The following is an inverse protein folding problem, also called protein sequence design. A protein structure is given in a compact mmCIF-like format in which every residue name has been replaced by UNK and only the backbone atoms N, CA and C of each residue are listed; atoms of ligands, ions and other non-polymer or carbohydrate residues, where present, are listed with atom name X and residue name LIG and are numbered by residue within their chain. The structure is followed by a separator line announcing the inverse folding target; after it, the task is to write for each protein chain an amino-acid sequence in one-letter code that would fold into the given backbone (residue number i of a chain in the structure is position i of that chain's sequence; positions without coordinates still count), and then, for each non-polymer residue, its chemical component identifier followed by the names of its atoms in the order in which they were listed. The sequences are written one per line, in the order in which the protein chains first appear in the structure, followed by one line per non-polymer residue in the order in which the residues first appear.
data_IF_851020298321
#
_entry.id   IF_851020298321
#
_cell.length_a   1.000
_cell.length_b   1.000
_cell.length_c   1.000
_cell.angle_alpha   90.00
_cell.angle_beta   90.00
_cell.angle_gamma   90.00
#
_symmetry.space_group_name_H-M   'P 1'
#
loop_
_entity.id
_entity.type
_entity.pdbx_description
1 polymer ?
#
# COMPACT_ATOMS: atom_id res chain seq x y z
N UNK A 1 14.69 4.67 -10.54
CA UNK A 1 13.51 4.21 -9.42
C UNK A 1 14.47 2.78 -9.19
N UNK A 2 14.91 2.61 -7.92
CA UNK A 2 15.48 1.16 -7.08
C UNK A 2 14.33 0.45 -6.56
N UNK A 3 14.01 -0.72 -6.57
CA UNK A 3 13.42 -1.62 -5.84
C UNK A 3 13.86 -0.83 -4.21
N UNK A 4 13.24 -1.06 -3.29
CA UNK A 4 13.05 -1.03 -1.78
C UNK A 4 14.20 -1.77 -1.39
N UNK A 5 14.56 -1.71 -0.62
CA UNK A 5 16.15 -2.72 -0.66
C UNK A 5 15.23 -3.19 1.14
N UNK A 6 15.38 -4.49 1.54
CA UNK A 6 14.83 -5.31 2.89
C UNK A 6 15.50 -3.59 4.08
N UNK A 7 16.08 -2.75 4.38
CA UNK A 7 16.32 -1.90 5.07
C UNK A 7 15.43 -0.36 5.00
N UNK A 8 15.46 -0.13 4.07
CA UNK A 8 14.32 0.57 3.62
C UNK A 8 12.69 0.42 3.97
N UNK A 9 12.32 -0.58 3.99
CA UNK A 9 11.39 -1.37 4.40
C UNK A 9 11.06 -1.90 5.30
N UNK A 10 12.27 -1.65 6.61
CA UNK A 10 12.46 -2.65 8.12
C UNK A 10 11.32 -1.60 8.49
N UNK A 11 11.62 0.44 8.67
CA UNK A 11 10.57 1.05 9.32
C UNK A 11 9.29 1.03 8.76
N UNK A 12 8.66 0.69 7.56
CA UNK A 12 7.37 0.31 7.30
C UNK A 12 6.96 -1.37 7.34
N UNK A 13 7.89 -2.02 7.72
CA UNK A 13 7.33 -3.50 8.43
C UNK A 13 6.30 -3.74 9.08
N UNK A 14 5.98 -2.60 9.91
CA UNK A 14 4.43 -2.49 10.79
C UNK A 14 3.72 -2.15 10.11
N UNK A 15 3.76 -1.18 9.41
CA UNK A 15 2.68 -0.80 8.01
C UNK A 15 2.10 -1.95 7.07
N UNK A 16 2.87 -3.00 6.57
CA UNK A 16 2.95 -4.17 5.62
C UNK A 16 2.43 -4.98 6.61
N UNK A 17 2.65 -5.00 7.79
CA UNK A 17 1.83 -6.88 8.34
C UNK A 17 0.09 -5.92 8.82
N UNK A 18 0.56 -4.61 9.06
CA UNK A 18 -1.50 -4.17 9.48
C UNK A 18 -1.82 -4.51 7.96
N UNK A 19 -1.59 -4.50 6.51
CA UNK A 19 -1.73 -4.23 5.36
C UNK A 19 -2.62 -5.69 5.08
N UNK A 20 -1.36 -6.57 5.34
CA UNK A 20 -1.29 -7.89 5.43
C UNK A 20 -2.39 -8.94 5.91
N UNK A 21 -2.82 -7.93 7.10
CA UNK A 21 -3.92 -8.33 8.25
C UNK A 21 -5.41 -7.69 7.42
N UNK A 22 -5.41 -7.22 6.95
CA UNK A 22 -6.69 -6.88 5.85
C UNK A 22 -7.28 -8.03 5.27
N UNK A 23 -8.47 -8.81 5.49
CA UNK A 23 -9.03 -9.39 4.51
C UNK A 23 -9.27 -9.53 3.19
N UNK A 24 -8.79 -10.14 2.30
CA UNK A 24 -8.90 -10.43 1.14
C UNK A 24 -7.81 -9.23 0.17
N UNK A 25 -6.90 -8.52 1.11
CA UNK A 25 -5.73 -8.05 0.73
C UNK A 25 -5.09 -8.93 0.27
N UNK A 26 -4.34 -8.93 -0.84
CA UNK A 26 -3.15 -10.10 -0.97
C UNK A 26 -1.61 -9.31 -1.27
N UNK A 27 -0.32 -9.70 -0.86
CA UNK A 27 0.80 -9.20 -1.61
C UNK A 27 1.07 -9.83 -2.91
N UNK A 28 0.97 -9.74 -4.17
CA UNK A 28 1.37 -10.61 -4.81
C UNK A 28 3.41 -10.10 -5.59
N UNK A 29 3.82 -9.49 -4.98
CA UNK A 29 5.02 -8.90 -5.33
C UNK A 29 5.41 -7.96 -3.76
N UNK A 30 6.78 -8.20 -3.61
CA UNK A 30 7.12 -7.26 -2.19
C UNK A 30 6.59 -5.34 -2.47
N UNK A 31 6.50 -5.20 -1.61
CA UNK A 31 5.14 -4.25 -0.96
C UNK A 31 4.58 -3.56 -2.26
N UNK A 32 3.94 -4.83 -2.85
CA UNK A 32 2.60 -4.28 -3.96
C UNK A 32 1.58 -5.38 -3.92
N UNK A 33 0.40 -4.56 -2.98
CA UNK A 33 -0.62 -5.41 -2.78
C UNK A 33 -2.09 -5.16 -3.95
N UNK A 34 -2.97 -6.50 -3.54
CA UNK A 34 -3.87 -6.36 -4.67
C UNK A 34 -5.33 -6.88 -3.88
N UNK A 35 -6.40 -6.46 -4.32
CA UNK A 35 -7.80 -6.71 -3.73
C UNK A 35 -8.46 -7.23 -4.70
N UNK A 36 -9.25 -8.22 -4.62
CA UNK A 36 -10.55 -8.96 -5.40
C UNK A 36 -9.45 -8.68 -7.07
N UNK A 37 -8.04 -9.08 -7.26
CA UNK A 37 -7.91 -9.02 -8.72
C UNK A 37 -7.13 -7.00 -9.02
N UNK A 38 -7.44 -6.71 -8.17
CA UNK A 38 -6.96 -5.16 -8.75
C UNK A 38 -5.76 -4.42 -7.63
N UNK A 39 -5.09 -4.18 -8.48
CA UNK A 39 -4.03 -3.10 -7.44
C UNK A 39 -4.72 -2.05 -6.33
N UNK A 40 -4.54 -2.28 -5.49
CA UNK A 40 -4.73 -1.43 -4.22
C UNK A 40 -3.63 -0.75 -3.75
N UNK A 41 -2.52 -0.94 -3.41
CA UNK A 41 -1.52 -0.39 -2.63
C UNK A 41 -0.12 -0.81 -3.56
N UNK A 42 0.72 -0.04 -4.09
CA UNK A 42 2.07 -0.38 -4.47
C UNK A 42 2.91 0.94 -3.34
N UNK A 43 4.09 0.09 -3.06
CA UNK A 43 5.02 1.16 -1.90
C UNK A 43 6.40 0.97 -3.34
N UNK A 44 7.12 2.21 -2.83
CA UNK A 44 7.98 2.37 -4.14
C UNK A 44 9.20 3.25 -3.35
N UNK A 45 10.74 3.07 -3.06
CA UNK A 45 11.25 3.67 -2.89
C UNK A 45 12.16 4.69 -3.96
N UNK A 46 12.14 6.05 -3.82
CA UNK A 46 12.93 6.78 -4.58
C UNK A 46 14.06 7.11 -4.38
N UNK A 47 14.63 7.63 -5.42
CA UNK A 47 16.39 7.73 -5.27
C UNK A 47 17.01 8.57 -4.40
N UNK A 48 16.37 9.23 -3.70
CA UNK A 48 16.21 10.22 -2.57
C UNK A 48 15.82 9.65 -1.36
N UNK A 49 15.74 8.09 -1.30
CA UNK A 49 15.49 7.12 -0.02
C UNK A 49 14.20 7.49 0.46
N UNK A 50 13.28 8.09 0.13
CA UNK A 50 11.98 8.36 0.14
C UNK A 50 11.23 6.95 -0.03
N UNK A 51 10.83 6.72 1.09
CA UNK A 51 9.34 5.64 0.49
C UNK A 51 7.63 6.34 0.31
N UNK A 52 7.69 5.59 -0.49
CA UNK A 52 6.14 6.56 -1.02
C UNK A 52 4.99 5.21 -1.42
N UNK A 53 3.87 5.53 -1.21
CA UNK A 53 2.80 4.66 -1.15
C UNK A 53 1.72 5.01 -2.32
N UNK A 54 1.29 4.38 -3.02
CA UNK A 54 0.19 4.81 -4.35
C UNK A 54 -0.81 3.79 -3.82
N UNK A 55 -1.92 4.64 -3.81
CA UNK A 55 -3.25 4.06 -3.75
C UNK A 55 -4.49 4.28 -4.81
N UNK A 56 -4.48 3.33 -5.81
CA UNK A 56 -5.24 3.97 -7.08
C UNK A 56 -4.08 5.53 -7.17
N UNK A 57 -5.07 6.44 -7.86
CA UNK A 57 -4.31 7.67 -8.42
C UNK A 57 -3.58 8.39 -7.36
N UNK A 58 -3.76 8.01 -6.19
CA UNK A 58 -3.07 8.90 -5.10
C UNK A 58 -1.84 8.39 -4.19
N UNK A 59 -0.86 9.44 -4.94
CA UNK A 59 0.51 8.90 -4.28
C UNK A 59 0.46 9.53 -2.77
N UNK A 60 1.36 8.79 -1.67
CA UNK A 60 1.43 9.42 -0.27
C UNK A 60 3.12 9.42 0.15
N UNK A 61 3.85 10.02 0.62
CA UNK A 61 5.23 10.05 1.36
C UNK A 61 4.70 8.79 2.96
N UNK A 62 5.22 8.06 3.01
CA UNK A 62 4.71 7.12 4.00
C UNK A 62 5.61 7.93 5.30
N UNK A 63 6.70 8.51 5.72
CA UNK A 63 7.67 8.97 6.58
C UNK A 63 6.18 9.83 6.86
N UNK A 64 5.54 9.58 8.35
CA UNK A 64 4.62 10.78 8.95
C UNK A 64 3.24 10.65 8.37
N UNK A 65 2.72 9.49 7.82
CA UNK A 65 1.59 9.56 6.97
C UNK A 65 0.89 8.32 7.22
N UNK A 66 1.78 7.17 8.42
CA UNK A 66 1.13 5.90 8.81
C UNK A 66 -0.46 5.64 8.68
N UNK A 67 -0.88 6.76 9.38
CA UNK A 67 -2.69 6.48 9.30
C UNK A 67 -3.82 6.94 8.11
N UNK A 68 -2.99 8.24 7.79
CA UNK A 68 -3.64 8.68 6.68
C UNK A 68 -3.56 7.55 5.61
N UNK A 69 -2.43 6.83 5.28
CA UNK A 69 -1.85 5.25 3.99
C UNK A 69 -2.78 4.08 4.55
N UNK A 70 -3.54 4.19 5.57
CA UNK A 70 -4.18 3.01 6.52
C UNK A 70 -5.78 3.34 6.06
N UNK A 71 -6.26 5.17 6.36
CA UNK A 71 -7.66 5.27 6.00
C UNK A 71 -8.06 5.35 4.61
N UNK A 72 -7.19 6.05 3.99
CA UNK A 72 -7.15 5.79 2.34
C UNK A 72 -6.93 4.80 1.64
N UNK A 73 -6.17 4.09 2.38
CA UNK A 73 -6.72 2.29 1.33
C UNK A 73 -8.07 1.65 2.34
N UNK A 74 -8.22 1.67 3.19
CA UNK A 74 -9.54 0.84 3.80
C UNK A 74 -10.37 1.85 3.11
N UNK A 75 -10.69 3.18 2.61
CA UNK A 75 -11.63 3.57 1.75
C UNK A 75 -11.69 3.05 0.36
N UNK A 76 -10.31 3.23 -0.08
CA UNK A 76 -10.14 2.57 -1.08
C UNK A 76 -10.46 1.19 -1.58
N UNK A 77 -9.96 0.48 -0.70
CA UNK A 77 -10.49 -1.31 -0.51
C UNK A 77 -12.66 -1.20 -0.28
N UNK A 78 -13.21 -0.63 0.17
CA UNK A 78 -14.66 -0.60 0.07
C UNK A 78 -15.05 0.17 -0.73
N UNK A 79 -14.47 1.01 -1.76
CA UNK A 79 -14.84 1.52 -2.78
C UNK A 79 -15.22 0.06 -3.92
N UNK A 80 -13.60 -0.41 -4.25
CA UNK A 80 -13.81 -1.18 -5.26
C UNK A 80 -14.68 -2.52 -4.68
N UNK A 81 -14.41 -2.95 -3.30
CA UNK A 81 -15.88 -4.15 -2.61
C UNK A 81 -17.16 -3.70 -2.65
N UNK A 82 -17.42 -2.54 -2.86
CA UNK A 82 -18.66 -1.92 -2.94
C UNK A 82 -19.15 -1.40 -4.92
N UNK A 83 -18.40 -1.83 -5.45
CA UNK A 83 -18.63 -1.21 -6.90
C UNK A 83 -18.53 -2.87 -7.63
N UNK A 84 -19.10 -3.81 -6.84
CA UNK A 84 -19.13 -5.14 -7.26
C UNK A 84 -21.07 -5.46 -7.32
N UNK A 85 -21.78 -4.03 -6.82
CA UNK A 85 -22.91 -3.82 -7.18
C UNK A 85 -23.66 -3.12 -8.00
N UNK A 86 -23.36 -4.03 -9.16
CA UNK A 86 -24.49 -3.46 -10.48
C UNK A 86 -24.51 -5.04 -11.78
#
# INVERSE_FOLDING_TARGET
MRHAKAGDLADIAPLLGKIRSISGVREKRTAHFYFRGRSVIHFHVDESGGVYADIGDTRMRVKGAHTRIMKALADYVRRIDGMKRE
#
